data_IF_307891282347
#
_entry.id   IF_307891282347
#
_cell.length_a   1.000
_cell.length_b   1.000
_cell.length_c   1.000
_cell.angle_alpha   90.00
_cell.angle_beta   90.00
_cell.angle_gamma   90.00
#
_symmetry.space_group_name_H-M   'P 1'
#
loop_
_entity.id
_entity.type
_entity.pdbx_description
1 polymer ?
#
# COMPACT_ATOMS: atom_id res chain seq x y z
N UNK A 1 -27.90 -12.42 36.47
CA UNK A 1 -26.49 -12.83 35.92
C UNK A 1 -25.93 -11.56 35.67
N UNK A 2 -24.98 -11.61 35.92
CA UNK A 2 -23.80 -10.07 36.00
C UNK A 2 -22.47 -10.88 35.46
N UNK A 3 -22.51 -10.64 34.02
CA UNK A 3 -21.30 -10.71 32.54
C UNK A 3 -20.25 -9.85 32.68
N UNK A 4 -18.75 -10.62 32.45
CA UNK A 4 -17.45 -10.03 33.08
C UNK A 4 -16.83 -9.59 31.60
N UNK A 5 -16.28 -8.44 31.11
CA UNK A 5 -15.57 -8.14 30.09
C UNK A 5 -13.96 -8.03 30.52
N UNK A 6 -13.30 -8.46 29.60
CA UNK A 6 -12.16 -8.88 29.68
C UNK A 6 -10.92 -8.20 28.22
N UNK A 7 -10.66 -7.60 27.84
CA UNK A 7 -9.56 -7.40 26.88
C UNK A 7 -8.55 -8.07 26.70
N UNK A 8 -8.04 -8.97 25.51
CA UNK A 8 -7.23 -9.56 25.02
C UNK A 8 -6.77 -8.96 23.88
N UNK A 9 -5.31 -8.93 24.35
CA UNK A 9 -4.16 -8.14 23.48
C UNK A 9 -3.87 -9.01 22.42
N UNK A 10 -4.18 -8.66 20.68
CA UNK A 10 -4.23 -9.67 19.82
C UNK A 10 -3.42 -8.79 18.88
N UNK A 11 -2.20 -8.83 18.02
CA UNK A 11 -1.36 -8.57 17.71
C UNK A 11 -1.23 -9.01 16.14
N UNK A 12 -2.50 -8.65 15.01
CA UNK A 12 -2.13 -9.35 13.81
C UNK A 12 -1.56 -8.29 13.14
N UNK A 13 -0.40 -7.92 12.90
CA UNK A 13 0.29 -6.89 12.54
C UNK A 13 1.40 -7.45 11.40
N UNK A 14 1.43 -6.77 9.93
CA UNK A 14 2.60 -7.23 9.45
C UNK A 14 3.50 -6.03 9.13
N UNK A 15 4.47 -5.94 9.11
CA UNK A 15 5.46 -4.99 8.31
C UNK A 15 6.16 -5.33 7.11
N UNK A 16 6.40 -4.07 6.33
CA UNK A 16 7.09 -4.03 5.09
C UNK A 16 8.36 -3.09 5.37
N UNK A 17 9.22 -3.24 5.19
CA UNK A 17 10.46 -2.73 5.21
C UNK A 17 11.29 -2.24 3.75
N UNK A 18 11.09 -0.55 3.36
CA UNK A 18 11.77 -0.73 2.07
C UNK A 18 12.62 0.43 1.92
N UNK A 19 13.78 0.04 1.04
CA UNK A 19 14.86 1.05 0.90
C UNK A 19 14.93 1.26 -0.19
N UNK A 20 15.37 2.76 -0.55
CA UNK A 20 15.03 2.96 -2.27
C UNK A 20 16.35 4.20 -2.33
N UNK A 21 16.82 4.43 -3.74
CA UNK A 21 17.38 5.78 -3.72
C UNK A 21 17.12 6.78 -4.28
N UNK A 22 15.36 6.88 -3.98
CA UNK A 22 14.64 7.82 -4.32
C UNK A 22 13.43 8.07 -4.03
N UNK A 23 12.70 9.09 -3.64
CA UNK A 23 11.08 8.90 -3.43
C UNK A 23 10.23 8.69 -4.30
N UNK A 24 9.90 8.40 -5.47
CA UNK A 24 9.44 8.00 -6.36
C UNK A 24 9.73 6.27 -6.23
N UNK A 25 11.26 6.54 -6.06
CA UNK A 25 11.09 4.59 -6.20
C UNK A 25 10.81 3.76 -4.67
N UNK A 26 10.57 4.82 -4.19
CA UNK A 26 10.65 4.50 -2.95
C UNK A 26 8.30 4.31 -2.25
N UNK A 27 7.69 5.04 -3.14
CA UNK A 27 6.48 4.81 -3.08
C UNK A 27 6.06 3.75 -4.28
N UNK A 28 6.39 3.81 -5.35
CA UNK A 28 6.32 2.64 -6.30
C UNK A 28 6.56 1.13 -5.44
N UNK A 29 8.04 0.92 -4.69
CA UNK A 29 8.41 -0.42 -4.38
C UNK A 29 7.36 -0.35 -3.09
N UNK A 30 7.11 0.69 -1.79
CA UNK A 30 6.24 0.36 -0.85
C UNK A 30 4.82 -0.30 -1.37
N UNK A 31 4.46 0.43 -2.69
CA UNK A 31 2.87 -0.19 -2.96
C UNK A 31 3.07 -1.61 -4.33
N UNK A 32 4.26 -2.03 -3.99
CA UNK A 32 4.61 -3.54 -4.99
C UNK A 32 4.70 -4.29 -3.75
N UNK A 33 5.31 -3.86 -2.90
CA UNK A 33 5.46 -4.48 -1.27
C UNK A 33 3.94 -5.23 -0.70
N UNK A 34 3.69 -3.94 -0.66
CA UNK A 34 1.89 -4.46 -0.66
C UNK A 34 1.31 -5.72 -0.79
N UNK A 35 1.40 -5.53 -2.44
CA UNK A 35 0.73 -7.02 -3.56
C UNK A 35 1.44 -8.04 -2.64
N UNK A 36 3.26 -7.76 -2.97
CA UNK A 36 3.51 -9.10 -2.05
C UNK A 36 3.35 -9.44 -1.20
N UNK A 37 2.93 -9.07 0.00
CA UNK A 37 2.53 -9.20 1.68
C UNK A 37 0.98 -9.99 1.03
N UNK A 38 0.11 -9.01 0.35
CA UNK A 38 -1.28 -9.69 -0.32
C UNK A 38 -1.10 -11.16 -0.70
N UNK A 39 -0.18 -11.17 -1.68
CA UNK A 39 0.42 -12.71 -2.10
C UNK A 39 0.55 -12.94 -3.62
N UNK A 40 0.14 -13.58 -3.91
CA UNK A 40 0.09 -13.96 -5.91
C UNK A 40 -1.09 -12.84 -6.31
N UNK A 41 -1.27 -11.58 -6.75
CA UNK A 41 -2.26 -10.80 -7.24
C UNK A 41 -2.38 -10.93 -8.81
N UNK A 42 -3.53 -11.48 -9.33
CA UNK A 42 -3.06 -11.28 -11.02
C UNK A 42 -4.66 -10.80 -11.55
N UNK A 43 -4.05 -10.38 -12.54
CA UNK A 43 -4.89 -9.11 -13.41
C UNK A 43 -5.94 -10.04 -14.70
N UNK A 44 -7.55 -9.86 -15.03
CA UNK A 44 -7.82 -10.02 -15.90
C UNK A 44 -8.11 -9.32 -16.75
N UNK A 45 -8.40 -9.20 -17.93
CA UNK A 45 -9.03 -8.63 -19.40
C UNK A 45 -8.07 -7.55 -19.27
N UNK A 46 -7.96 -6.87 -20.71
CA UNK A 46 -7.20 -5.69 -20.82
C UNK A 46 -6.76 -4.32 -19.87
N UNK A 47 -5.60 -4.23 -19.45
CA UNK A 47 -5.33 -3.37 -18.87
C UNK A 47 -6.13 -2.03 -19.30
N UNK A 48 -6.61 -0.54 -18.31
CA UNK A 48 -6.70 0.63 -18.81
C UNK A 48 -5.49 1.21 -18.10
N UNK A 49 -5.44 2.15 -18.44
CA UNK A 49 -4.71 3.58 -17.77
C UNK A 49 -5.93 4.31 -16.63
N UNK A 50 -5.27 4.34 -15.44
CA UNK A 50 -5.95 5.09 -15.10
C UNK A 50 -5.07 6.44 -14.08
N UNK A 51 -5.76 7.49 -14.12
CA UNK A 51 -5.27 8.26 -12.95
C UNK A 51 -5.48 9.12 -11.69
N UNK A 52 -4.25 8.43 -10.59
CA UNK A 52 -4.49 8.88 -9.49
C UNK A 52 -3.94 9.80 -8.74
N UNK A 53 -4.47 10.87 -8.13
CA UNK A 53 -4.26 12.36 -7.64
C UNK A 53 -4.33 12.38 -6.06
N UNK A 54 -3.21 12.59 -5.60
CA UNK A 54 -3.71 12.79 -4.11
C UNK A 54 -2.98 13.82 -3.39
N UNK A 55 -3.40 14.05 -2.30
CA UNK A 55 -2.84 15.72 -1.47
C UNK A 55 -2.99 15.47 -0.20
N UNK A 56 -1.83 15.45 0.83
CA UNK A 56 -1.32 15.19 1.62
C UNK A 56 -0.75 16.32 2.49
N UNK A 57 -0.63 16.42 4.01
CA UNK A 57 0.45 17.69 4.99
C UNK A 57 1.71 16.78 4.64
N UNK A 58 2.57 15.68 4.56
CA UNK A 58 3.54 15.47 4.90
C UNK A 58 4.15 13.99 3.64
N UNK A 59 5.26 13.62 3.59
CA UNK A 59 5.14 12.71 2.70
C UNK A 59 4.81 11.49 3.30
N UNK A 60 5.08 11.23 4.59
CA UNK A 60 4.46 9.73 5.46
C UNK A 60 2.86 9.99 5.41
N UNK A 61 2.04 11.01 5.53
CA UNK A 61 0.39 11.29 4.66
C UNK A 61 0.04 10.93 3.91
N UNK A 62 1.26 11.53 2.82
CA UNK A 62 0.73 10.81 1.47
C UNK A 62 1.24 9.68 1.15
N UNK A 63 2.20 8.65 1.78
CA UNK A 63 2.18 7.36 1.67
C UNK A 63 1.24 6.75 2.30
N UNK A 64 0.69 7.20 4.11
CA UNK A 64 -0.16 6.33 4.18
C UNK A 64 -1.79 6.48 2.86
N UNK A 65 -1.80 7.67 2.40
CA UNK A 65 -2.95 7.65 1.91
C UNK A 65 -2.74 7.14 0.31
N UNK A 66 -1.83 6.86 -0.38
CA UNK A 66 -1.04 6.39 -1.34
C UNK A 66 -1.72 4.40 -1.30
N UNK A 67 -0.91 3.94 -0.02
CA UNK A 67 -0.91 2.60 0.21
C UNK A 67 -3.01 2.37 0.48
N UNK A 68 -3.60 3.34 1.28
CA UNK A 68 -5.00 3.46 1.08
C UNK A 68 -5.59 3.25 0.22
N UNK A 69 -5.06 3.84 -0.75
CA UNK A 69 -6.07 3.76 -2.36
C UNK A 69 -5.78 2.33 -3.21
N UNK A 70 -4.00 1.92 -2.91
CA UNK A 70 -4.28 0.83 -3.56
C UNK A 70 -4.52 -0.62 -3.09
N UNK A 71 -5.12 -0.33 -1.46
CA UNK A 71 -5.78 -1.13 -0.59
C UNK A 71 -7.44 -0.94 -1.16
N UNK A 72 -7.63 -0.02 -0.99
CA UNK A 72 -8.94 0.19 -1.61
C UNK A 72 -9.71 0.32 -3.41
N UNK A 73 -8.03 0.02 -4.62
CA UNK A 73 -8.65 -0.75 -5.28
C UNK A 73 -8.74 -1.55 -5.42
N UNK A 74 -8.06 -2.87 -4.85
CA UNK A 74 -8.36 -4.68 -4.70
C UNK A 74 -9.11 -4.69 -3.73
N UNK A 75 -9.49 -3.73 -2.90
CA UNK A 75 -10.29 -4.62 -1.98
C UNK A 75 -11.85 -4.42 -2.11
N UNK A 76 -12.15 -3.09 -2.42
CA UNK A 76 -13.47 -2.48 -2.89
C UNK A 76 -14.04 -2.53 -4.37
N UNK A 77 -12.19 -2.35 -5.36
CA UNK A 77 -13.35 -2.06 -6.60
C UNK A 77 -12.69 -3.63 -6.97
N UNK A 78 -12.03 -4.36 -6.56
CA UNK A 78 -11.85 -5.66 -7.49
C UNK A 78 -10.89 -5.37 -7.99
N UNK A 79 -9.71 -4.63 -8.25
CA UNK A 79 -9.30 -4.20 -9.75
C UNK A 79 -7.26 -3.89 -8.89
N UNK A 80 -6.94 -4.21 -9.73
CA UNK A 80 -4.95 -4.30 -9.35
C UNK A 80 -4.30 -3.52 -10.53
N UNK A 81 -3.48 -3.18 -9.61
CA UNK A 81 -2.30 -2.10 -10.48
C UNK A 81 -1.43 -3.27 -11.15
N UNK A 82 -1.09 -2.96 -12.48
CA UNK A 82 -0.08 -3.95 -12.81
C UNK A 82 1.07 -2.96 -13.62
N UNK A 83 0.82 -1.55 -13.84
CA UNK A 83 1.94 -0.81 -13.51
C UNK A 83 1.47 0.41 -12.93
N UNK A 84 2.81 1.53 -12.17
CA UNK A 84 2.91 2.37 -11.48
C UNK A 84 3.48 3.51 -12.12
N UNK A 85 3.14 4.42 -12.42
CA UNK A 85 4.33 5.05 -12.97
C UNK A 85 3.96 6.81 -12.26
N UNK A 86 4.85 7.77 -11.43
CA UNK A 86 4.39 8.52 -10.72
C UNK A 86 5.44 9.99 -11.70
N UNK A 87 4.17 10.83 -12.30
CA UNK A 87 4.50 11.82 -13.19
C UNK A 87 4.43 13.64 -12.46
N UNK A 88 4.26 13.19 -11.06
CA UNK A 88 4.50 14.25 -10.21
C UNK A 88 4.67 13.36 -8.42
N UNK A 89 5.72 14.18 -7.72
CA UNK A 89 5.81 13.49 -6.34
C UNK A 89 6.19 14.54 -6.00
N UNK A 90 5.65 15.16 -4.57
CA UNK A 90 6.32 15.88 -3.84
C UNK A 90 5.71 15.86 -2.35
N UNK A 91 6.12 16.44 -1.42
CA UNK A 91 5.98 16.80 0.12
C UNK A 91 4.60 16.78 0.23
N UNK A 92 3.48 17.02 -0.64
CA UNK A 92 2.32 17.53 -0.09
C UNK A 92 1.15 16.66 -1.35
N UNK A 93 2.11 16.01 -2.17
CA UNK A 93 0.97 15.78 -3.52
C UNK A 93 2.12 14.90 -4.22
N UNK A 94 0.51 13.68 -4.70
CA UNK A 94 1.38 12.84 -6.00
C UNK A 94 0.36 12.66 -6.95
N UNK A 95 0.82 12.87 -8.50
CA UNK A 95 0.00 12.20 -9.44
C UNK A 95 0.74 11.04 -9.93
N UNK A 96 -0.29 9.86 -10.37
CA UNK A 96 0.44 8.09 -10.32
C UNK A 96 -0.53 8.17 -11.93
N UNK A 97 0.08 8.03 -12.57
CA UNK A 97 -0.63 7.43 -13.86
C UNK A 97 -0.30 5.57 -13.50
N UNK A 98 -1.24 4.77 -13.58
CA UNK A 98 -1.06 3.39 -13.17
C UNK A 98 -1.96 2.71 -14.22
N UNK A 99 -1.30 1.33 -14.71
CA UNK A 99 -2.44 0.42 -15.28
C UNK A 99 -3.12 -0.70 -14.72
N UNK A 100 -4.35 -0.55 -14.81
CA UNK A 100 -5.16 -1.38 -14.03
C UNK A 100 -5.80 -2.21 -14.71
N UNK A 101 -6.13 -3.34 -14.00
CA UNK A 101 -6.70 -4.80 -14.44
C UNK A 101 -7.60 -5.00 -13.70
N UNK A 102 -9.04 -6.03 -13.56
CA UNK A 102 -9.60 -6.44 -12.91
C UNK A 102 -8.77 -7.60 -12.22
N UNK A 103 -9.10 -7.96 -11.23
CA UNK A 103 -8.71 -8.78 -10.64
C UNK A 103 -9.47 -10.01 -10.84
N UNK A 104 -8.72 -10.88 -10.84
CA UNK A 104 -8.68 -12.96 -11.02
C UNK A 104 -8.41 -13.66 -9.82
N UNK A 105 -9.35 -14.11 -9.23
CA UNK A 105 -9.77 -14.78 -8.56
C UNK A 105 -9.08 -16.41 -8.31
N UNK A 106 -9.32 -16.66 -9.97
CA UNK A 106 -9.25 -17.77 -10.41
C UNK A 106 -7.86 -18.39 -10.49
N UNK A 107 -6.61 -17.08 -10.80
CA UNK A 107 -5.31 -16.67 -11.04
C UNK A 107 -4.61 -16.39 -9.68
N UNK A 108 -4.92 -16.14 -8.93
CA UNK A 108 -4.77 -14.91 -8.07
C UNK A 108 -4.56 -16.48 -6.87
N UNK A 109 -3.66 -15.99 -5.91
CA UNK A 109 -3.56 -16.80 -4.91
C UNK A 109 -3.02 -15.75 -3.36
N UNK A 110 -4.13 -15.36 -2.45
CA UNK A 110 -4.14 -14.50 -1.55
C UNK A 110 -3.16 -15.58 -0.26
N UNK A 111 -2.92 -14.91 0.44
CA UNK A 111 -1.85 -14.95 1.45
C UNK A 111 -2.28 -14.54 2.76
N UNK A 112 -2.72 -13.02 2.68
CA UNK A 112 -2.55 -12.34 4.11
C UNK A 112 -3.79 -11.42 3.28
N UNK A 113 -4.54 -11.13 4.09
CA UNK A 113 -6.14 -10.06 3.56
C UNK A 113 -5.32 -9.00 4.64
N UNK A 114 -5.24 -7.63 4.15
CA UNK A 114 -4.72 -6.29 5.13
C UNK A 114 -5.80 -5.92 5.18
N UNK A 115 -6.51 -5.22 6.37
CA UNK A 115 -7.45 -4.68 6.93
C UNK A 115 -7.09 -3.40 6.89
N UNK A 116 -5.70 -2.79 6.82
CA UNK A 116 -6.07 -0.88 7.12
C UNK A 116 -4.14 -1.17 7.14
N UNK A 117 -3.85 0.11 6.72
CA UNK A 117 -2.58 0.69 6.33
C UNK A 117 -2.56 1.80 7.70
N UNK A 118 -1.54 1.49 8.41
CA UNK A 118 -1.34 2.27 9.84
C UNK A 118 -0.15 3.52 10.03
N UNK A 119 -0.55 4.33 10.69
CA UNK A 119 0.78 5.30 11.35
C UNK A 119 1.66 4.78 11.77
N UNK A 120 1.53 3.28 12.51
CA UNK A 120 2.18 2.80 13.50
C UNK A 120 3.58 2.67 13.01
N UNK A 121 4.44 3.69 13.69
CA UNK A 121 6.22 4.45 13.32
C UNK A 121 6.14 4.08 12.09
N UNK A 122 5.56 4.72 11.18
CA UNK A 122 5.53 5.49 10.08
C UNK A 122 6.01 6.92 9.70
N UNK A 123 7.64 6.24 8.76
CA UNK A 123 8.29 7.45 9.22
C UNK A 123 9.33 6.97 8.00
N UNK A 124 9.89 8.29 7.04
CA UNK A 124 10.70 7.89 5.95
C UNK A 124 12.13 8.71 6.49
N UNK A 125 13.30 7.72 6.69
CA UNK A 125 14.65 8.36 6.85
C UNK A 125 15.46 8.14 6.35
N UNK A 126 16.50 8.89 6.33
CA UNK A 126 17.60 8.75 6.05
C UNK A 126 18.71 7.61 6.32
N UNK A 127 18.82 6.10 6.07
CA UNK A 127 19.74 5.42 6.59
C UNK A 127 20.96 4.65 5.43
N UNK A 128 22.61 4.87 6.27
CA UNK A 128 23.44 4.33 5.26
C UNK A 128 23.10 4.90 3.39
N UNK A 129 22.44 6.32 3.17
CA UNK A 129 22.72 6.87 1.93
C UNK A 129 21.36 6.44 1.26
N UNK A 130 20.45 5.59 2.27
CA UNK A 130 19.61 5.32 1.41
C UNK A 130 17.94 6.11 2.12
N UNK A 131 16.83 6.22 1.26
CA UNK A 131 15.66 6.23 1.73
C UNK A 131 15.27 5.02 2.43
N UNK A 132 14.49 5.28 3.53
CA UNK A 132 14.14 3.86 4.39
C UNK A 132 13.04 4.21 5.12
N UNK A 133 11.56 3.58 4.43
CA UNK A 133 10.64 3.43 5.57
C UNK A 133 10.35 1.96 6.13
N UNK A 134 9.68 2.17 7.12
CA UNK A 134 8.69 0.69 8.04
C UNK A 134 7.39 0.96 7.53
N UNK A 135 6.60 0.52 7.13
CA UNK A 135 5.27 0.79 6.88
C UNK A 135 4.25 -0.60 7.66
N UNK A 136 3.74 -0.64 8.88
CA UNK A 136 2.77 -1.25 9.74
C UNK A 136 1.40 -1.85 9.23
N UNK A 137 1.15 -2.99 8.71
CA UNK A 137 -0.46 -3.40 8.54
C UNK A 137 -0.91 -4.04 9.31
N UNK A 138 -2.61 -3.69 9.10
CA UNK A 138 -2.96 -4.48 10.54
C UNK A 138 -3.81 -5.63 9.19
N UNK A 139 -3.63 -7.48 10.09
CA UNK A 139 -3.73 -8.15 8.88
C UNK A 139 -5.12 -8.56 9.69
#
# INVERSE_FOLDING_TARGET
MRGNIEVIEHTADVALRVQSQSMLELFELVARGFYQIVGRVEGRDSPRQEVVELAASSYEDLLHDWLAEVHYWLDVRQTVFDEISFTALHERGLIAEVTACRFDPKRSRIRTEIKAVTYHNLEIRQEDGLLTVTVVFDV
#
